data_IF_839357258027
#
_entry.id   IF_839357258027
#
_cell.length_a   1.000
_cell.length_b   1.000
_cell.length_c   1.000
_cell.angle_alpha   90.00
_cell.angle_beta   90.00
_cell.angle_gamma   90.00
#
_symmetry.space_group_name_H-M   'P 1'
#
loop_
_entity.id
_entity.type
_entity.pdbx_description
1 polymer ?
#
# COMPACT_ATOMS: atom_id res chain seq x y z
N UNK A 1 34.93 0.36 11.89
CA UNK A 1 33.76 0.31 10.86
C UNK A 1 32.89 -0.74 11.18
N UNK A 2 31.98 0.29 11.89
CA UNK A 2 30.76 -1.08 11.90
C UNK A 2 30.15 -1.26 10.66
N UNK A 3 29.85 -2.49 10.00
CA UNK A 3 29.38 -2.57 9.43
C UNK A 3 27.76 -2.79 9.55
N UNK A 4 27.56 -1.67 9.65
CA UNK A 4 25.83 -1.65 9.91
C UNK A 4 25.22 -2.53 8.47
N UNK A 5 24.88 -3.75 9.21
CA UNK A 5 23.69 -4.74 8.59
C UNK A 5 22.41 -4.21 7.94
N UNK A 6 22.18 -3.37 6.93
CA UNK A 6 21.27 -2.69 6.62
C UNK A 6 20.32 -3.36 6.27
N UNK A 7 19.27 -3.37 7.40
CA UNK A 7 18.06 -4.55 7.25
C UNK A 7 17.25 -4.47 6.25
N UNK A 8 17.32 -5.60 5.01
CA UNK A 8 16.04 -5.03 3.35
C UNK A 8 14.85 -4.52 4.74
N UNK A 9 14.80 -3.21 3.85
CA UNK A 9 13.96 -2.48 3.85
C UNK A 9 12.61 -2.97 3.47
N UNK A 10 11.21 -2.67 3.94
CA UNK A 10 9.97 -3.66 3.27
C UNK A 10 8.82 -2.40 3.75
N UNK A 11 8.67 -1.32 3.06
CA UNK A 11 7.70 -0.20 3.09
C UNK A 11 6.81 -0.73 2.35
N UNK A 12 5.62 -0.94 3.04
CA UNK A 12 3.63 -0.62 2.58
C UNK A 12 3.42 0.18 2.52
N UNK A 13 2.66 0.83 0.87
CA UNK A 13 2.11 1.62 0.01
C UNK A 13 0.57 1.83 0.34
N UNK A 14 -0.45 2.30 1.34
CA UNK A 14 -1.43 1.91 1.23
C UNK A 14 -1.85 3.29 0.30
N UNK A 15 -2.89 3.01 -0.80
CA UNK A 15 -3.24 3.97 -1.47
C UNK A 15 -4.61 4.30 -1.66
N UNK A 16 -4.70 5.48 -1.38
CA UNK A 16 -6.37 5.81 -1.14
C UNK A 16 -7.28 5.13 -3.06
N UNK A 17 -8.52 4.33 -3.34
CA UNK A 17 -8.13 4.01 -4.59
C UNK A 17 -8.82 4.87 -5.38
N UNK A 18 -9.08 6.49 -5.31
CA UNK A 18 -10.03 7.21 -5.81
C UNK A 18 -9.27 8.32 -6.80
N UNK A 19 -9.44 8.34 -7.49
CA UNK A 19 -9.46 9.96 -8.42
C UNK A 19 -7.63 9.32 -8.78
N UNK A 20 -6.82 10.76 -8.45
CA UNK A 20 -5.16 10.48 -8.79
C UNK A 20 -4.17 10.44 -7.60
N UNK A 21 -4.83 9.92 -6.37
CA UNK A 21 -4.27 9.54 -5.19
C UNK A 21 -3.49 8.60 -5.30
N UNK A 22 -4.23 7.22 -6.12
CA UNK A 22 -2.96 6.03 -6.56
C UNK A 22 -1.62 6.34 -6.95
N UNK A 23 -1.70 7.09 -8.27
CA UNK A 23 -0.71 7.79 -8.89
C UNK A 23 0.30 8.35 -8.13
N UNK A 24 -0.68 9.60 -7.45
CA UNK A 24 0.63 10.41 -6.96
C UNK A 24 1.22 9.95 -5.65
N UNK A 25 0.95 8.61 -5.36
CA UNK A 25 1.33 7.83 -4.22
C UNK A 25 3.24 7.38 -4.89
N UNK A 26 2.32 6.78 -5.78
CA UNK A 26 3.28 5.19 -6.88
C UNK A 26 4.58 6.40 -7.41
N UNK A 27 4.23 7.66 -7.53
CA UNK A 27 5.16 8.59 -8.42
C UNK A 27 6.10 8.99 -7.53
N UNK A 28 5.50 9.80 -6.04
CA UNK A 28 6.66 10.14 -4.82
C UNK A 28 7.10 8.67 -4.67
N UNK A 29 7.08 7.67 -4.45
CA UNK A 29 7.85 6.56 -3.91
C UNK A 29 8.70 6.41 -5.12
N UNK A 30 8.23 6.14 -5.97
CA UNK A 30 9.49 6.09 -7.04
C UNK A 30 10.73 7.13 -7.32
N UNK A 31 10.56 8.24 -7.06
CA UNK A 31 11.31 9.33 -6.80
C UNK A 31 12.04 9.17 -5.65
N UNK A 32 11.50 8.74 -4.34
CA UNK A 32 11.97 8.15 -2.97
C UNK A 32 12.73 7.14 -3.26
N UNK A 33 12.78 6.24 -3.93
CA UNK A 33 13.51 4.56 -4.27
C UNK A 33 15.07 4.94 -4.53
N UNK A 34 15.57 6.07 -5.41
CA UNK A 34 16.82 6.75 -5.57
C UNK A 34 17.33 6.59 -4.16
N UNK A 35 17.11 7.27 -2.98
CA UNK A 35 17.81 7.77 -1.69
C UNK A 35 17.48 6.57 -0.47
N UNK A 36 17.15 5.45 -1.55
CA UNK A 36 16.66 4.02 -0.29
C UNK A 36 17.45 3.35 -0.72
N UNK A 37 18.18 2.17 0.48
CA UNK A 37 18.96 0.98 0.28
C UNK A 37 18.52 0.58 -1.10
N UNK A 38 19.21 -0.34 -2.03
CA UNK A 38 18.78 -0.89 -3.67
C UNK A 38 18.14 -2.32 -3.25
N UNK A 39 18.19 -2.79 -2.02
CA UNK A 39 17.68 -4.34 -1.95
C UNK A 39 16.08 -3.46 -0.97
N UNK A 40 15.79 -2.55 -0.71
CA UNK A 40 14.62 -2.01 -0.18
C UNK A 40 13.06 -2.25 -1.23
N UNK A 41 12.77 -3.34 -0.17
CA UNK A 41 11.30 -4.15 -1.19
C UNK A 41 10.42 -2.67 -0.95
N UNK A 42 9.05 -2.67 -1.70
CA UNK A 42 7.69 -1.65 -1.92
C UNK A 42 6.88 -2.88 -1.77
N UNK A 43 5.22 -2.99 -0.93
CA UNK A 43 4.39 -3.60 -1.41
C UNK A 43 3.27 -2.60 -1.50
N UNK A 44 3.02 -2.09 -2.29
CA UNK A 44 1.57 -1.14 -2.90
C UNK A 44 0.61 -2.21 -3.13
N UNK A 45 -0.51 -1.04 -1.84
CA UNK A 45 -1.80 -1.76 -1.78
C UNK A 45 -2.86 -1.19 -1.63
N UNK A 46 -3.73 -1.34 -2.48
CA UNK A 46 -4.94 -0.74 -3.62
C UNK A 46 -5.96 -1.88 -4.31
N UNK A 47 -7.30 -1.35 -4.37
CA UNK A 47 -8.28 -2.26 -4.93
C UNK A 47 -8.28 -2.60 -6.11
N UNK A 48 -7.97 -3.88 -6.51
CA UNK A 48 -7.74 -4.81 -8.21
C UNK A 48 -8.28 -3.34 -9.22
N UNK A 49 -9.31 -3.03 -9.23
CA UNK A 49 -9.74 -1.80 -10.07
C UNK A 49 -8.69 -0.65 -10.39
N UNK A 50 -8.26 0.34 -8.83
CA UNK A 50 -7.41 0.94 -9.04
C UNK A 50 -6.23 0.17 -9.21
N UNK A 51 -5.61 -0.66 -9.25
CA UNK A 51 -3.75 -1.45 -9.37
C UNK A 51 -3.96 -1.80 -10.65
N UNK A 52 -5.13 -1.82 -11.68
CA UNK A 52 -4.90 -2.41 -12.59
C UNK A 52 -4.93 -0.65 -13.81
N UNK A 53 -5.89 0.09 -13.22
CA UNK A 53 -5.67 1.54 -13.85
C UNK A 53 -4.16 2.41 -13.70
N UNK A 54 -3.85 1.96 -12.44
CA UNK A 54 -2.52 2.96 -12.17
C UNK A 54 -1.49 2.31 -12.99
N UNK A 55 -1.41 0.84 -12.96
CA UNK A 55 0.00 0.26 -13.33
C UNK A 55 -0.43 0.10 -14.97
N UNK A 56 -1.58 0.53 -15.53
CA UNK A 56 -1.52 0.77 -17.35
C UNK A 56 -1.03 1.95 -18.07
N UNK A 57 -0.79 2.95 -16.54
CA UNK A 57 -0.24 4.12 -17.27
C UNK A 57 1.10 3.94 -16.34
N UNK A 58 1.74 3.28 -15.61
CA UNK A 58 3.28 3.86 -15.05
C UNK A 58 3.67 2.41 -15.03
N UNK A 59 4.98 2.66 -15.37
CA UNK A 59 6.20 1.22 -15.33
C UNK A 59 6.07 0.57 -13.72
N UNK A 60 5.98 -0.25 -13.34
CA UNK A 60 6.29 -1.08 -12.52
C UNK A 60 7.71 -1.69 -12.48
N UNK A 61 8.61 -0.63 -11.55
CA UNK A 61 10.09 -1.00 -10.67
C UNK A 61 10.00 -2.61 -10.44
N UNK A 62 10.95 -3.07 -10.30
CA UNK A 62 11.05 -4.43 -10.23
C UNK A 62 11.08 -4.72 -8.60
N UNK A 63 10.92 -3.98 -7.95
CA UNK A 63 11.09 -4.06 -6.37
C UNK A 63 9.89 -3.63 -6.15
N UNK A 64 8.70 -3.48 -6.75
CA UNK A 64 7.26 -2.93 -6.23
C UNK A 64 6.42 -4.32 -6.33
N UNK A 65 6.11 -4.31 -5.36
CA UNK A 65 4.79 -5.92 -5.52
C UNK A 65 3.82 -5.14 -5.62
N UNK A 66 2.57 -5.47 -6.07
CA UNK A 66 1.17 -5.01 -6.26
C UNK A 66 0.22 -5.91 -5.40
N UNK A 67 -0.35 -5.54 -4.19
CA UNK A 67 -1.24 -6.74 -3.49
C UNK A 67 -2.81 -5.43 -3.82
N UNK A 68 -3.48 -6.75 -3.96
CA UNK A 68 -5.42 -5.97 -4.00
C UNK A 68 -5.71 -6.48 -2.91
N UNK A 69 -6.43 -5.28 -2.39
CA UNK A 69 -6.96 -5.09 -1.31
C UNK A 69 -8.56 -5.19 -1.64
N UNK A 70 -9.63 -6.04 -1.07
CA UNK A 70 -11.31 -5.99 -1.27
C UNK A 70 -11.78 -4.57 -0.51
N UNK A 71 -12.56 -3.75 -1.74
CA UNK A 71 -12.80 -2.56 -1.39
C UNK A 71 -14.76 -2.78 -0.80
N UNK A 72 -15.19 -3.69 0.00
CA UNK A 72 -16.63 -4.00 0.51
C UNK A 72 -17.82 -4.53 -0.33
N UNK A 73 -17.06 -4.12 -1.64
CA UNK A 73 -18.12 -4.45 -3.16
C UNK A 73 -18.29 -6.16 -2.95
N UNK A 74 -19.71 -6.41 -2.76
CA UNK A 74 -20.02 -7.90 -2.88
C UNK A 74 -19.83 -8.30 -4.58
N UNK A 75 -19.51 -9.72 -4.47
CA UNK A 75 -19.51 -10.58 -5.70
C UNK A 75 -21.26 -10.10 -6.36
N UNK A 76 -21.74 -10.00 -7.54
CA UNK A 76 -22.90 -9.85 -8.26
C UNK A 76 -23.79 -8.39 -7.59
N UNK A 77 -22.93 -7.47 -7.28
CA UNK A 77 -23.63 -6.08 -7.22
C UNK A 77 -23.03 -5.01 -8.35
N UNK A 78 -23.59 -4.45 -8.71
CA UNK A 78 -23.69 -3.24 -9.18
C UNK A 78 -21.87 -2.33 -8.86
N UNK A 79 -21.42 -1.93 -9.95
CA UNK A 79 -20.26 -1.41 -9.63
C UNK A 79 -20.47 0.16 -9.11
N UNK A 80 -20.19 0.79 -7.32
CA UNK A 80 -20.47 1.46 -7.09
C UNK A 80 -19.36 2.91 -7.80
N UNK A 81 -20.22 4.05 -7.66
CA UNK A 81 -19.47 5.23 -7.62
C UNK A 81 -20.04 6.33 -6.85
N UNK A 82 -18.90 7.32 -7.04
CA UNK A 82 -18.70 8.52 -6.40
C UNK A 82 -18.71 8.25 -4.53
N UNK A 83 -19.62 8.77 -3.64
CA UNK A 83 -19.82 8.56 -2.23
C UNK A 83 -20.06 6.93 -1.68
N UNK A 84 -20.74 6.65 -2.91
CA UNK A 84 -21.04 4.75 -1.95
C UNK A 84 -19.85 3.86 -2.29
N UNK A 85 -19.26 4.33 -2.96
CA UNK A 85 -17.75 3.70 -3.18
C UNK A 85 -16.55 4.19 -2.27
N UNK A 86 -16.82 4.87 -1.79
CA UNK A 86 -15.93 5.49 -0.68
C UNK A 86 -16.28 4.99 0.32
N UNK A 87 -18.18 5.04 1.07
CA UNK A 87 -18.25 4.42 1.77
C UNK A 87 -17.90 2.88 1.99
N UNK A 88 -18.01 2.02 1.43
CA UNK A 88 -18.05 0.60 1.22
C UNK A 88 -16.85 0.86 1.27
N UNK A 89 -15.67 1.58 1.03
CA UNK A 89 -14.36 0.88 0.98
C UNK A 89 -13.77 1.41 2.55
N UNK A 90 -13.77 2.74 3.07
CA UNK A 90 -13.43 2.87 4.39
C UNK A 90 -14.20 1.60 5.52
N UNK A 91 -15.64 1.39 5.22
CA UNK A 91 -16.30 0.57 6.14
C UNK A 91 -15.73 -1.11 5.96
N UNK A 92 -14.77 -1.13 4.94
CA UNK A 92 -14.33 -2.67 4.97
C UNK A 92 -12.56 -2.26 5.27
N UNK A 93 -12.24 -1.22 5.84
CA UNK A 93 -10.90 -1.00 6.23
C UNK A 93 -11.19 -0.62 7.73
N UNK A 94 -10.27 -0.97 8.92
CA UNK A 94 -8.71 -1.30 8.02
C UNK A 94 -8.45 -3.21 8.07
N UNK A 95 -9.52 -3.47 8.14
CA UNK A 95 -9.35 -5.50 8.40
C UNK A 95 -8.97 -5.91 7.24
N UNK A 96 -9.16 -5.58 5.97
CA UNK A 96 -9.03 -6.15 4.52
C UNK A 96 -7.28 -5.41 4.51
N UNK A 97 -6.85 -4.37 4.69
CA UNK A 97 -5.38 -4.14 4.60
C UNK A 97 -4.82 -4.81 5.69
N UNK A 98 -4.88 -5.49 6.83
CA UNK A 98 -4.41 -5.91 8.00
C UNK A 98 -4.51 -7.32 7.13
N UNK A 99 -5.23 -8.07 6.89
CA UNK A 99 -5.12 -8.98 6.18
C UNK A 99 -3.96 -9.36 4.75
N UNK A 100 -4.58 -8.25 4.17
CA UNK A 100 -2.66 -8.14 2.96
C UNK A 100 -1.70 -7.94 3.40
N UNK A 101 -1.47 -7.31 4.55
CA UNK A 101 -0.48 -6.83 4.70
C UNK A 101 0.53 -8.20 5.36
N UNK A 102 -0.36 -9.48 6.25
CA UNK A 102 0.22 -10.44 6.46
C UNK A 102 0.77 -11.36 5.40
N UNK A 103 -0.40 -11.55 4.47
CA UNK A 103 -0.19 -12.04 3.26
C UNK A 103 0.98 -11.76 2.62
N UNK A 104 1.41 -10.25 2.41
CA UNK A 104 2.40 -9.81 2.01
C UNK A 104 3.81 -10.09 2.78
N UNK A 105 4.25 -9.45 3.85
CA UNK A 105 4.95 -10.63 4.75
C UNK A 105 5.58 -11.50 4.76
N UNK A 106 4.27 -12.86 4.59
CA UNK A 106 4.59 -14.01 4.95
C UNK A 106 5.31 -14.30 2.62
N UNK A 107 4.96 -13.78 1.65
CA UNK A 107 5.14 -14.16 0.57
C UNK A 107 6.38 -13.40 0.44
N UNK A 108 6.93 -12.56 0.94
CA UNK A 108 7.53 -11.77 0.69
C UNK A 108 8.80 -11.63 1.39
N UNK A 109 8.67 -12.60 2.70
CA UNK A 109 9.73 -13.25 3.74
C UNK A 109 10.53 -12.27 4.38
N UNK A 110 9.89 -11.20 4.57
CA UNK A 110 10.32 -9.61 5.21
C UNK A 110 9.15 -8.66 6.00
N UNK A 111 9.67 -8.50 6.96
CA UNK A 111 8.48 -7.99 7.81
C UNK A 111 8.47 -6.28 7.67
N UNK A 112 7.27 -5.46 7.59
CA UNK A 112 7.39 -4.13 7.19
C UNK A 112 8.16 -3.62 8.18
N UNK A 113 8.90 -2.69 8.17
CA UNK A 113 9.98 -1.37 8.24
C UNK A 113 8.94 -0.20 8.19
N UNK A 114 8.13 0.12 7.91
CA UNK A 114 7.56 1.37 7.42
C UNK A 114 6.15 1.66 6.65
N UNK A 115 5.08 2.26 7.29
CA UNK A 115 3.81 2.37 6.44
C UNK A 115 3.86 4.08 6.28
N UNK A 116 3.41 3.86 4.29
CA UNK A 116 3.94 5.08 3.34
C UNK A 116 2.04 5.19 3.11
N UNK A 117 1.28 6.11 3.35
CA UNK A 117 -0.20 6.22 3.11
C UNK A 117 -0.68 7.27 2.52
N UNK A 118 -1.45 7.03 1.91
CA UNK A 118 -2.39 8.84 1.89
C UNK A 118 -3.26 8.74 2.86
N UNK A 119 -3.08 10.45 3.86
CA UNK A 119 -3.54 10.93 4.87
C UNK A 119 -4.72 10.45 4.68
N UNK A 120 -5.99 10.21 3.93
CA UNK A 120 -7.19 9.87 3.76
C UNK A 120 -7.19 8.47 4.93
N UNK A 121 -6.27 7.79 4.50
CA UNK A 121 -6.73 6.09 5.36
C UNK A 121 -6.14 6.44 6.43
N UNK A 122 -7.00 7.11 7.50
CA UNK A 122 -6.34 7.42 8.89
C UNK A 122 -5.79 6.32 9.99
N UNK A 123 -6.14 5.38 9.64
CA UNK A 123 -6.25 3.86 10.49
C UNK A 123 -5.10 3.41 10.49
N UNK A 124 -4.73 3.76 9.17
CA UNK A 124 -2.74 3.47 9.25
C UNK A 124 -1.54 3.47 10.10
N UNK A 125 -1.52 4.76 10.74
CA UNK A 125 -1.38 5.29 12.06
C UNK A 125 -1.61 4.07 13.28
N UNK A 126 -2.22 3.54 13.33
CA UNK A 126 -3.15 2.23 14.61
C UNK A 126 -2.35 0.95 13.96
N UNK A 127 -2.23 0.51 12.69
CA UNK A 127 -1.51 -0.32 11.91
C UNK A 127 -0.07 -0.14 12.12
N UNK A 128 0.52 0.84 12.10
CA UNK A 128 1.98 1.13 11.88
C UNK A 128 2.19 1.25 13.89
N UNK A 129 1.40 1.52 14.54
CA UNK A 129 1.41 1.57 15.78
C UNK A 129 1.80 0.38 16.29
N UNK A 130 0.41 -0.78 16.00
CA UNK A 130 0.28 -2.22 15.87
C UNK A 130 1.70 -3.06 15.90
N UNK A 131 2.06 -2.91 14.97
CA UNK A 131 3.52 -3.54 14.23
C UNK A 131 4.74 -2.62 15.08
N UNK A 132 4.73 -1.62 15.39
CA UNK A 132 5.72 -0.65 16.16
C UNK A 132 6.86 -0.63 14.89
N UNK A 133 6.56 0.11 13.69
CA UNK A 133 6.82 1.02 12.46
C UNK A 133 6.55 2.56 12.62
N UNK A 134 7.36 3.11 12.09
CA UNK A 134 7.10 4.43 11.28
C UNK A 134 5.91 4.74 10.91
N UNK A 135 5.01 5.97 10.45
CA UNK A 135 4.03 6.00 9.61
C UNK A 135 4.43 7.58 9.38
N UNK A 136 4.06 7.30 7.77
CA UNK A 136 4.36 8.55 6.99
C UNK A 136 3.09 8.69 6.27
N UNK A 137 2.34 10.21 6.22
CA UNK A 137 1.33 9.80 5.64
C UNK A 137 1.29 11.61 4.48
#
# INVERSE_FOLDING_TARGET
MTTTHCSQLHIALFAFPFSSYPTCLLNVMQKLSSFLPSNTLFSYFNTPQSNTLTFSKSSKSNNVKVYDVWDGVKEGNDTPFGHEAIELFIQSTPANFEKSMKEAEEERGVKFSCIFSDAFLWFSCELAEKIDVPWIA
#
